data_IF_085995651270
#
_entry.id   IF_085995651270
#
_cell.length_a   1.000
_cell.length_b   1.000
_cell.length_c   1.000
_cell.angle_alpha   90.00
_cell.angle_beta   90.00
_cell.angle_gamma   90.00
#
_symmetry.space_group_name_H-M   'P 1'
#
loop_
_entity.id
_entity.type
_entity.pdbx_description
1 polymer ?
#
# COMPACT_ATOMS: atom_id res chain seq x y z
N UNK A 1 46.64 -30.00 -11.87
CA UNK A 1 45.13 -30.70 -12.35
C UNK A 1 44.66 -31.68 -10.98
N UNK A 2 43.84 -30.83 -10.01
CA UNK A 2 43.90 -30.40 -8.56
C UNK A 2 42.37 -31.59 -8.91
N UNK A 3 42.45 -32.98 -8.46
CA UNK A 3 41.19 -33.85 -7.63
C UNK A 3 39.72 -32.75 -6.75
N UNK A 4 39.20 -33.11 -7.09
CA UNK A 4 37.94 -32.35 -6.03
C UNK A 4 37.46 -33.92 -5.36
N UNK A 5 38.32 -33.77 -3.65
CA UNK A 5 37.42 -34.19 -3.40
C UNK A 5 35.95 -33.78 -2.68
N UNK A 6 34.96 -34.06 -2.84
CA UNK A 6 33.44 -34.37 -2.25
C UNK A 6 33.82 -34.55 -0.58
N UNK A 7 33.26 -33.49 -0.30
CA UNK A 7 32.74 -33.76 1.25
C UNK A 7 31.31 -33.69 1.34
N UNK A 8 30.18 -34.54 2.40
CA UNK A 8 28.96 -34.32 2.41
C UNK A 8 28.45 -33.20 2.97
N UNK A 9 27.67 -32.68 2.61
CA UNK A 9 27.05 -31.45 3.49
C UNK A 9 25.78 -32.23 4.20
N UNK A 10 26.18 -31.92 6.00
CA UNK A 10 25.21 -33.10 6.91
C UNK A 10 24.49 -31.56 6.95
N UNK A 11 23.12 -31.61 7.05
CA UNK A 11 22.28 -30.74 7.33
C UNK A 11 22.14 -30.82 9.12
N UNK A 12 22.94 -30.23 9.49
CA UNK A 12 22.67 -30.08 10.65
C UNK A 12 21.72 -28.28 11.11
N UNK A 13 20.91 -28.59 12.28
CA UNK A 13 20.22 -26.80 12.22
C UNK A 13 19.98 -26.31 11.26
N UNK A 14 18.93 -26.90 10.72
CA UNK A 14 17.24 -25.72 10.49
C UNK A 14 17.03 -25.04 11.69
N UNK A 15 17.75 -24.15 12.45
CA UNK A 15 16.57 -23.05 12.53
C UNK A 15 15.84 -22.34 12.51
N UNK A 16 14.94 -22.03 12.68
CA UNK A 16 14.19 -21.33 11.73
C UNK A 16 14.89 -19.20 11.82
N UNK A 17 14.73 -19.11 10.95
CA UNK A 17 15.31 -17.70 10.93
C UNK A 17 14.60 -16.92 11.58
N UNK A 18 14.94 -16.66 12.35
CA UNK A 18 13.90 -15.50 13.41
C UNK A 18 14.56 -14.51 12.78
N UNK A 19 13.65 -13.35 12.31
CA UNK A 19 14.10 -12.55 11.16
C UNK A 19 13.54 -11.22 12.74
N UNK A 20 14.34 -11.13 13.57
CA UNK A 20 13.88 -10.58 14.58
C UNK A 20 14.68 -9.41 14.56
N UNK A 21 14.65 -8.22 13.00
CA UNK A 21 15.03 -7.13 12.65
C UNK A 21 14.38 -6.15 12.38
N UNK A 22 12.96 -6.84 12.37
CA UNK A 22 12.44 -6.11 11.82
C UNK A 22 11.97 -4.75 12.62
N UNK A 23 12.77 -3.54 12.58
CA UNK A 23 11.75 -2.07 12.73
C UNK A 23 10.78 -2.19 12.88
N UNK A 24 9.73 -1.41 14.27
CA UNK A 24 8.33 -1.20 13.46
C UNK A 24 7.86 -0.41 13.19
N UNK A 25 8.97 0.07 12.16
CA UNK A 25 8.29 0.84 10.44
C UNK A 25 7.12 0.42 10.59
N UNK A 26 6.20 1.49 10.32
CA UNK A 26 4.62 1.43 10.14
C UNK A 26 4.08 1.03 8.68
N UNK A 27 5.41 0.69 8.30
CA UNK A 27 5.68 0.16 6.94
C UNK A 27 5.75 -1.15 6.02
N UNK A 28 5.81 -1.75 7.48
CA UNK A 28 6.19 -3.35 7.18
C UNK A 28 3.90 -3.55 7.16
N UNK A 29 3.60 -4.77 6.21
CA UNK A 29 2.28 -4.88 6.58
C UNK A 29 2.07 -6.44 7.87
N UNK A 30 1.77 -5.82 9.13
CA UNK A 30 1.92 -6.89 9.92
C UNK A 30 0.43 -7.84 9.67
N UNK A 31 0.42 -9.16 10.72
CA UNK A 31 -0.68 -9.88 10.08
C UNK A 31 -1.59 -9.27 11.25
N UNK A 32 -2.08 -7.95 12.33
CA UNK A 32 -2.57 -7.56 12.84
C UNK A 32 -3.48 -6.33 11.94
N UNK A 33 -2.64 -6.12 10.39
CA UNK A 33 -3.02 -5.06 9.72
C UNK A 33 -4.34 -5.73 8.75
N UNK A 34 -3.92 -7.53 8.31
CA UNK A 34 -4.89 -8.55 7.47
C UNK A 34 -6.16 -8.18 7.79
N UNK A 35 -7.11 -7.56 8.89
CA UNK A 35 -8.07 -7.97 9.57
C UNK A 35 -9.62 -6.27 8.85
N UNK A 36 -7.95 -5.42 8.52
CA UNK A 36 -8.46 -4.17 8.38
C UNK A 36 -8.22 -3.46 6.24
N UNK A 37 -9.02 -2.55 5.93
CA UNK A 37 -9.27 -2.54 4.67
C UNK A 37 -9.12 -0.50 4.52
N UNK A 38 -8.06 -0.08 4.50
CA UNK A 38 -8.63 0.97 4.29
C UNK A 38 -9.13 1.99 3.11
N UNK A 39 -10.28 3.09 3.38
CA UNK A 39 -11.10 3.13 2.20
C UNK A 39 -10.58 4.58 2.02
N UNK A 40 -10.75 5.13 0.70
CA UNK A 40 -9.88 6.54 0.54
C UNK A 40 -11.51 6.85 -0.72
N UNK A 41 -12.15 8.04 0.30
CA UNK A 41 -13.00 8.65 -0.70
C UNK A 41 -12.12 10.24 -0.88
N UNK A 42 -12.00 10.22 -2.26
CA UNK A 42 -11.55 11.48 -2.98
C UNK A 42 -12.17 12.70 -3.94
N UNK A 43 -11.94 13.76 -3.66
CA UNK A 43 -12.91 14.28 -4.37
C UNK A 43 -12.30 15.24 -4.80
N UNK A 44 -12.25 15.95 -6.10
CA UNK A 44 -11.04 15.86 -6.87
C UNK A 44 -11.84 17.06 -8.26
N UNK A 45 -11.04 18.22 -8.36
CA UNK A 45 -11.03 18.37 -9.82
C UNK A 45 -11.15 17.46 -10.89
N UNK A 46 -12.82 17.36 -12.12
CA UNK A 46 -12.47 16.63 -13.26
C UNK A 46 -11.31 16.78 -14.30
N UNK A 47 -10.17 16.62 -14.08
CA UNK A 47 -9.22 16.71 -14.57
C UNK A 47 -8.88 15.74 -15.35
N UNK A 48 -8.35 15.48 -16.93
CA UNK A 48 -8.41 14.18 -17.37
C UNK A 48 -6.93 12.93 -16.82
N UNK A 49 -5.65 14.03 -16.31
CA UNK A 49 -4.86 13.28 -15.74
C UNK A 49 -4.94 12.52 -14.76
N UNK A 50 -6.33 13.08 -13.43
CA UNK A 50 -6.22 12.76 -12.48
C UNK A 50 -6.28 11.52 -11.76
N UNK A 51 -6.76 10.86 -12.69
CA UNK A 51 -6.95 9.42 -11.93
C UNK A 51 -5.53 8.55 -12.54
N UNK A 52 -4.71 8.92 -13.53
CA UNK A 52 -3.49 8.43 -13.53
C UNK A 52 -2.39 9.09 -12.48
N UNK A 53 -2.51 10.37 -11.67
CA UNK A 53 -2.05 10.82 -10.77
C UNK A 53 -2.27 10.39 -9.65
N UNK A 54 -2.96 9.75 -9.57
CA UNK A 54 -3.76 9.24 -8.36
C UNK A 54 -2.67 7.61 -8.11
N UNK A 55 -3.81 6.71 -9.27
CA UNK A 55 -2.98 5.21 -9.42
C UNK A 55 -1.54 5.49 -9.00
N UNK A 56 -0.81 6.71 -10.10
CA UNK A 56 1.03 6.74 -9.83
C UNK A 56 1.14 6.96 -8.47
N UNK A 57 0.79 7.75 -7.42
CA UNK A 57 1.00 7.07 -5.85
C UNK A 57 0.85 6.25 -5.11
N UNK A 58 -0.13 4.84 -6.36
CA UNK A 58 -0.13 4.01 -5.68
C UNK A 58 1.23 3.08 -5.89
N UNK A 59 1.11 3.33 -7.38
CA UNK A 59 2.31 2.29 -7.94
C UNK A 59 3.46 2.40 -7.87
N UNK A 60 3.83 3.82 -7.33
CA UNK A 60 5.27 4.42 -6.20
C UNK A 60 5.23 3.65 -5.43
N UNK A 61 4.08 3.39 -4.46
CA UNK A 61 4.70 2.61 -2.81
C UNK A 61 4.71 1.31 -3.20
N UNK A 62 3.82 0.23 -4.25
CA UNK A 62 4.04 -0.78 -4.57
C UNK A 62 2.41 -1.35 -3.82
N UNK A 63 1.54 -0.78 -3.84
CA UNK A 63 0.56 -0.48 -3.38
C UNK A 63 -0.81 -0.95 -4.37
N UNK A 64 -1.34 -2.26 -4.20
CA UNK A 64 -2.58 -2.44 -5.20
C UNK A 64 -3.93 -2.04 -4.55
N UNK A 65 -4.48 -1.45 -5.27
CA UNK A 65 -6.13 -1.34 -4.59
C UNK A 65 -6.97 -2.52 -5.21
N UNK A 66 -7.47 -3.14 -4.17
CA UNK A 66 -8.34 -4.47 -4.71
C UNK A 66 -9.84 -4.05 -5.14
N UNK A 67 -10.14 -2.88 -4.69
CA UNK A 67 -11.65 -2.20 -5.84
C UNK A 67 -11.06 -0.69 -6.03
N UNK A 68 -11.72 -0.09 -7.41
CA UNK A 68 -10.99 1.27 -7.18
C UNK A 68 -12.81 1.79 -7.97
N UNK A 69 -13.12 2.93 -7.88
CA UNK A 69 -14.43 3.41 -8.46
C UNK A 69 -14.09 4.73 -8.80
N UNK A 70 -14.01 5.20 -10.27
CA UNK A 70 -14.15 6.91 -10.09
C UNK A 70 -15.44 7.12 -10.97
N UNK A 71 -15.53 8.46 -10.87
CA UNK A 71 -17.19 8.82 -11.50
C UNK A 71 -16.69 10.58 -11.45
N UNK A 72 -17.16 11.35 -12.78
CA UNK A 72 -17.12 12.28 -12.56
C UNK A 72 -19.13 12.65 -12.45
N UNK A 73 -18.99 13.88 -11.81
CA UNK A 73 -20.58 13.95 -11.59
C UNK A 73 -20.29 15.46 -10.84
N UNK A 74 -20.96 16.57 -12.08
CA UNK A 74 -20.96 18.13 -11.75
C UNK A 74 -19.84 18.50 -12.26
N UNK A 75 -19.10 18.53 -12.74
CA UNK A 75 -16.82 18.68 -13.14
C UNK A 75 -16.07 18.53 -11.79
N UNK A 76 -16.89 17.44 -10.95
CA UNK A 76 -15.92 16.89 -9.96
C UNK A 76 -15.75 15.39 -10.11
N UNK A 77 -14.24 14.82 -9.88
CA UNK A 77 -14.04 14.18 -9.96
C UNK A 77 -14.14 13.30 -8.64
N UNK A 78 -15.34 12.06 -8.33
CA UNK A 78 -15.19 11.23 -7.34
C UNK A 78 -14.33 9.76 -7.35
N UNK A 79 -13.51 9.82 -6.52
CA UNK A 79 -12.90 8.72 -6.97
C UNK A 79 -12.51 7.81 -5.54
N UNK A 80 -13.21 6.45 -5.11
CA UNK A 80 -13.26 5.97 -4.18
C UNK A 80 -12.15 3.98 -4.49
N UNK A 81 -11.51 4.30 -3.54
CA UNK A 81 -10.35 3.28 -3.14
C UNK A 81 -10.45 2.41 -1.73
N UNK A 82 -10.00 0.90 -2.01
CA UNK A 82 -10.00 0.18 -0.96
C UNK A 82 -8.82 -0.29 -0.92
N UNK A 83 -7.89 -0.36 -0.53
CA UNK A 83 -6.78 -0.82 -0.17
C UNK A 83 -6.72 -1.87 1.34
N UNK A 84 -6.02 -2.78 1.01
CA UNK A 84 -6.66 -4.16 1.79
C UNK A 84 -4.77 -4.27 2.74
N UNK A 85 -4.84 -4.20 3.82
CA UNK A 85 -3.84 -4.51 4.68
C UNK A 85 -2.89 -3.54 4.86
N UNK A 86 -3.51 -2.23 4.90
CA UNK A 86 -2.40 -0.83 5.05
C UNK A 86 -2.85 -0.26 6.39
N UNK A 87 -1.30 -0.43 6.91
CA UNK A 87 -1.24 0.24 8.36
C UNK A 87 -1.52 1.77 8.74
N UNK A 88 -2.10 2.04 9.44
CA UNK A 88 -2.64 3.47 9.70
C UNK A 88 -2.20 4.33 9.42
N UNK A 89 -1.03 4.22 9.56
CA UNK A 89 0.30 5.98 9.32
C UNK A 89 0.12 5.86 8.17
N UNK A 90 0.51 4.69 7.27
CA UNK A 90 0.88 5.06 5.80
C UNK A 90 -0.17 5.48 5.13
N UNK A 91 -1.79 4.98 5.26
CA UNK A 91 -2.92 5.35 4.96
C UNK A 91 -2.91 6.88 5.37
N UNK A 92 -2.45 7.29 6.54
CA UNK A 92 -2.70 9.05 6.69
C UNK A 92 -1.48 9.74 6.14
N UNK A 93 -0.51 8.94 5.50
CA UNK A 93 0.50 9.85 4.48
C UNK A 93 0.34 9.82 3.34
N UNK A 94 -0.58 8.62 2.78
CA UNK A 94 -1.28 8.57 1.36
C UNK A 94 -2.50 9.72 1.04
N UNK A 95 -3.08 9.68 2.21
CA UNK A 95 -3.77 11.15 1.80
C UNK A 95 -3.59 12.20 2.82
N UNK A 96 -2.31 12.45 2.89
CA UNK A 96 -1.44 13.88 3.28
C UNK A 96 -0.79 14.40 2.16
N UNK A 97 -0.55 13.13 0.97
CA UNK A 97 0.00 13.42 -0.23
C UNK A 97 -0.74 13.41 -0.98
N UNK A 98 -2.25 13.04 -1.21
CA UNK A 98 -3.61 13.23 -1.73
C UNK A 98 -3.81 14.80 -1.74
N UNK A 99 -3.83 14.54 -0.41
CA UNK A 99 -4.40 16.45 -0.38
C UNK A 99 -3.52 17.28 -0.72
N UNK A 100 -2.35 17.44 -0.27
CA UNK A 100 -0.99 18.35 -1.14
C UNK A 100 -0.95 18.28 -2.69
N UNK A 101 -2.26 17.41 -3.16
CA UNK A 101 -2.39 17.52 -4.87
C UNK A 101 -3.23 18.88 -4.86
N UNK A 102 -2.60 20.07 -6.04
CA UNK A 102 -3.66 20.92 -6.24
C UNK A 102 -5.03 20.81 -6.50
N UNK A 103 -5.27 20.10 -7.68
CA UNK A 103 -6.40 19.13 -7.93
C UNK A 103 -6.96 18.43 -7.04
N UNK A 104 -7.02 18.14 -5.93
CA UNK A 104 -7.62 17.57 -4.33
C UNK A 104 -8.61 18.25 -3.90
N UNK A 105 -9.73 18.64 -3.50
CA UNK A 105 -10.38 19.09 -2.41
C UNK A 105 -11.02 18.54 -1.21
N UNK A 106 -11.08 17.35 -1.28
CA UNK A 106 -10.76 16.47 -0.03
C UNK A 106 -10.81 15.16 -0.40
N UNK A 107 -10.24 14.44 0.59
CA UNK A 107 -9.86 13.32 0.98
C UNK A 107 -9.89 12.46 1.79
N UNK A 108 -11.15 11.87 2.26
CA UNK A 108 -11.42 11.02 3.50
C UNK A 108 -11.37 9.42 3.44
N UNK A 109 -10.32 9.33 4.61
CA UNK A 109 -9.91 8.17 4.94
C UNK A 109 -10.60 7.16 6.18
N UNK A 110 -11.70 6.01 5.22
CA UNK A 110 -11.92 5.32 7.26
C UNK A 110 -11.10 3.83 6.69
N UNK A 111 -11.50 2.82 8.10
CA UNK A 111 -10.62 1.99 8.08
C UNK A 111 -12.31 1.13 8.46
N UNK A 112 -12.12 -0.14 7.46
CA UNK A 112 -13.46 -0.81 7.83
C UNK A 112 -12.68 -2.37 8.20
N UNK A 113 -12.54 -2.58 9.08
CA UNK A 113 -12.80 -4.03 9.38
C UNK A 113 -13.48 -5.26 8.85
N UNK A 114 -12.77 -6.00 8.19
CA UNK A 114 -13.02 -7.53 6.93
C UNK A 114 -14.06 -8.18 7.92
#
# INVERSE_FOLDING_TARGET
>A
MNQALRTPFTPADSQPVELFGLRPDGWTPRPEDAGHSALFAIRAEAEADILCRLLNLFAIQGYLPTEMQAREEDGWMHVHLRLPALPRHRAEVLAARMRAMVTVSEVELDFRLH
#
